data_IF_115932775900
#
_entry.id   IF_115932775900
#
_cell.length_a   1.000
_cell.length_b   1.000
_cell.length_c   1.000
_cell.angle_alpha   90.00
_cell.angle_beta   90.00
_cell.angle_gamma   90.00
#
_symmetry.space_group_name_H-M   'P 1'
#
loop_
_entity.id
_entity.type
_entity.pdbx_description
1 polymer ?
#
# COMPACT_ATOMS: atom_id res chain seq x y z
N UNK A 1 21.79 39.15 74.53
CA UNK A 1 22.42 37.60 73.38
C UNK A 1 22.54 37.78 71.99
N UNK A 2 23.12 37.61 71.55
CA UNK A 2 23.63 37.26 69.85
C UNK A 2 22.83 38.41 69.11
N UNK A 3 24.22 38.58 68.37
CA UNK A 3 23.43 39.88 67.28
C UNK A 3 24.18 39.71 65.65
N UNK A 4 24.50 40.35 65.18
CA UNK A 4 25.03 40.71 63.74
C UNK A 4 24.94 39.91 62.12
N UNK A 5 24.93 40.23 61.58
CA UNK A 5 25.46 40.11 59.97
C UNK A 5 24.80 41.27 59.53
N UNK A 6 26.37 41.81 58.68
CA UNK A 6 26.49 43.02 58.20
C UNK A 6 26.58 42.81 56.58
N UNK A 7 27.13 44.34 56.01
CA UNK A 7 26.73 44.71 54.64
C UNK A 7 28.46 44.15 53.98
N UNK A 8 28.74 44.46 52.95
CA UNK A 8 29.56 45.61 52.38
C UNK A 8 28.48 45.78 50.81
N UNK A 9 28.86 46.99 50.12
CA UNK A 9 29.81 48.26 49.84
C UNK A 9 31.04 48.45 49.05
N UNK A 10 30.50 48.29 47.58
CA UNK A 10 31.47 49.70 46.66
C UNK A 10 33.04 48.38 46.15
N UNK A 11 32.74 49.05 44.97
CA UNK A 11 33.67 49.20 43.56
C UNK A 11 35.50 49.60 44.16
N UNK A 12 36.42 49.41 43.19
CA UNK A 12 36.60 49.63 41.97
C UNK A 12 38.11 49.06 40.79
N UNK A 13 38.07 49.66 39.80
CA UNK A 13 38.98 49.34 38.64
C UNK A 13 40.50 48.99 38.90
N UNK A 14 41.02 48.54 38.36
CA UNK A 14 42.55 48.75 37.07
C UNK A 14 42.76 48.06 35.92
N UNK A 15 43.11 49.20 35.31
CA UNK A 15 43.74 49.16 33.58
C UNK A 15 45.11 48.29 33.33
N UNK A 16 45.39 47.79 32.16
CA UNK A 16 46.75 48.55 31.72
C UNK A 16 46.51 48.12 29.93
N UNK A 17 46.72 49.61 29.32
CA UNK A 17 47.74 49.88 28.21
C UNK A 17 47.60 49.13 26.73
N UNK A 18 47.27 49.34 25.56
CA UNK A 18 47.38 50.09 24.08
C UNK A 18 48.61 49.71 23.76
N UNK A 19 49.07 50.14 21.99
CA UNK A 19 47.81 50.64 21.19
C UNK A 19 48.28 50.53 19.40
N UNK A 20 47.84 50.63 18.75
CA UNK A 20 48.56 50.89 17.75
C UNK A 20 47.85 49.89 16.64
N UNK A 21 47.36 49.89 15.27
CA UNK A 21 47.23 51.01 13.92
C UNK A 21 47.48 50.68 12.60
N UNK A 22 46.52 51.06 12.16
CA UNK A 22 46.28 50.57 10.36
C UNK A 22 46.49 49.38 10.25
N UNK A 23 45.16 48.86 9.43
CA UNK A 23 45.04 49.79 7.99
C UNK A 23 45.40 48.66 7.03
N UNK A 24 45.14 48.22 5.90
CA UNK A 24 45.20 47.81 4.53
C UNK A 24 45.03 45.78 4.53
N UNK A 25 44.02 45.42 3.77
CA UNK A 25 43.90 44.60 2.73
C UNK A 25 44.78 43.52 2.32
N UNK A 26 44.13 42.47 1.13
CA UNK A 26 44.45 41.09 0.76
C UNK A 26 45.17 40.93 0.13
N UNK A 27 45.89 39.96 0.77
CA UNK A 27 46.95 39.30 -0.63
C UNK A 27 46.62 38.81 -1.86
N UNK A 28 47.35 39.20 -2.58
CA UNK A 28 47.07 38.20 -3.88
C UNK A 28 48.19 37.10 -4.34
N UNK A 29 48.61 36.28 -5.37
CA UNK A 29 48.63 36.48 -6.06
C UNK A 29 47.92 34.88 -7.14
N UNK A 30 47.90 34.39 -8.35
CA UNK A 30 48.84 34.76 -9.68
C UNK A 30 47.60 34.45 -10.64
N UNK A 31 47.07 35.17 -11.68
CA UNK A 31 47.91 35.76 -13.11
C UNK A 31 47.84 34.67 -14.01
N UNK A 32 47.08 34.17 -14.77
CA UNK A 32 47.52 34.18 -16.63
C UNK A 32 46.59 35.08 -16.93
N UNK A 33 47.17 35.75 -18.30
CA UNK A 33 46.40 36.45 -18.96
C UNK A 33 47.43 36.94 -20.12
N UNK A 34 47.29 36.67 -21.49
CA UNK A 34 46.47 38.25 -22.19
C UNK A 34 45.25 37.95 -23.14
N UNK A 35 44.31 38.27 -23.38
CA UNK A 35 44.15 39.86 -24.05
C UNK A 35 43.57 39.27 -25.93
N UNK A 36 42.83 40.25 -26.50
CA UNK A 36 41.77 41.18 -25.95
C UNK A 36 41.16 41.07 -27.36
N UNK A 37 39.52 41.49 -27.09
CA UNK A 37 38.85 42.62 -27.58
C UNK A 37 37.35 42.20 -28.29
N UNK A 38 36.69 42.62 -29.10
CA UNK A 38 35.92 44.05 -28.64
C UNK A 38 34.33 43.77 -28.40
N UNK A 39 33.58 44.49 -27.21
CA UNK A 39 33.23 45.43 -26.99
C UNK A 39 32.16 45.49 -28.07
N UNK A 40 30.79 46.15 -27.23
CA UNK A 40 30.48 47.24 -26.16
C UNK A 40 28.96 47.25 -26.18
N UNK A 41 28.84 47.54 -24.75
CA UNK A 41 27.32 48.04 -24.27
C UNK A 41 25.94 47.17 -24.97
N UNK A 42 25.11 47.58 -24.45
CA UNK A 42 24.41 48.78 -22.75
C UNK A 42 23.57 48.25 -22.28
N UNK A 43 22.89 48.68 -21.19
CA UNK A 43 21.69 47.82 -20.38
C UNK A 43 20.27 48.03 -20.50
N UNK A 44 19.88 47.26 -19.38
CA UNK A 44 18.79 47.86 -18.68
C UNK A 44 17.34 47.84 -19.12
N UNK A 45 16.21 47.18 -18.39
CA UNK A 45 15.18 47.21 -17.71
C UNK A 45 13.92 46.54 -19.11
N UNK A 46 12.62 45.43 -18.03
CA UNK A 46 11.56 46.18 -17.94
C UNK A 46 10.55 46.17 -18.90
N UNK A 47 9.74 45.35 -19.60
CA UNK A 47 9.12 45.06 -18.04
C UNK A 47 7.90 43.87 -19.33
N UNK A 48 6.98 42.93 -18.37
CA UNK A 48 5.69 41.95 -18.69
C UNK A 48 4.86 42.69 -19.47
N UNK A 49 4.57 41.88 -20.53
CA UNK A 49 2.78 41.47 -20.69
C UNK A 49 2.70 40.41 -21.75
N UNK A 50 1.01 40.06 -21.43
CA UNK A 50 0.74 39.20 -22.49
C UNK A 50 0.36 39.29 -23.64
N UNK A 51 0.11 38.25 -24.81
CA UNK A 51 -0.88 38.32 -25.32
C UNK A 51 -1.24 36.98 -26.05
N UNK A 52 -2.79 36.77 -25.73
CA UNK A 52 -3.44 36.06 -26.51
C UNK A 52 -3.82 36.41 -27.56
N UNK A 53 -4.13 35.00 -28.26
CA UNK A 53 -4.83 34.89 -29.49
C UNK A 53 -5.49 33.75 -29.50
N UNK A 54 -6.80 34.01 -30.34
CA UNK A 54 -8.04 32.76 -30.37
C UNK A 54 -8.86 33.05 -31.75
N UNK A 55 -9.37 31.76 -32.05
CA UNK A 55 -10.60 31.33 -32.80
C UNK A 55 -9.84 32.07 -34.65
N UNK A 56 -9.70 31.21 -35.84
CA UNK A 56 -11.05 30.01 -35.85
C UNK A 56 -10.72 28.66 -36.93
N UNK A 57 -11.62 27.72 -36.47
CA UNK A 57 -13.17 27.72 -37.18
C UNK A 57 -13.00 27.38 -38.34
N UNK A 58 -13.64 26.17 -39.02
CA UNK A 58 -14.55 25.63 -40.21
C UNK A 58 -14.04 24.34 -40.93
N UNK A 59 -14.72 23.73 -41.08
CA UNK A 59 -15.54 22.49 -41.98
C UNK A 59 -14.81 22.12 -43.75
N UNK A 60 -14.14 21.16 -43.54
CA UNK A 60 -15.38 19.93 -44.22
C UNK A 60 -15.15 19.89 -45.86
N UNK A 61 -14.96 18.71 -46.25
CA UNK A 61 -15.72 17.26 -47.40
C UNK A 61 -14.94 17.64 -48.66
N UNK A 62 -14.62 16.46 -49.03
CA UNK A 62 -14.75 16.00 -50.81
C UNK A 62 -13.18 16.07 -51.30
N UNK A 63 -12.80 15.44 -52.62
CA UNK A 63 -12.99 14.03 -52.93
C UNK A 63 -11.29 13.65 -53.53
N UNK A 64 -11.24 12.67 -53.72
CA UNK A 64 -11.29 11.32 -54.93
C UNK A 64 -10.00 10.37 -54.18
N UNK A 65 -10.61 9.26 -54.34
CA UNK A 65 -10.91 7.86 -55.61
C UNK A 65 -9.40 7.17 -55.86
N UNK A 66 -9.41 6.37 -55.41
CA UNK A 66 -9.00 4.76 -56.75
C UNK A 66 -8.69 3.91 -55.68
N UNK A 67 -10.44 2.75 -55.04
CA UNK A 67 -10.58 1.83 -56.49
C UNK A 67 -9.10 0.35 -56.74
N UNK A 68 -9.46 -0.59 -55.78
CA UNK A 68 -9.25 -1.95 -56.41
C UNK A 68 -9.88 -2.83 -55.43
N UNK A 69 -11.06 -3.95 -55.94
CA UNK A 69 -11.31 -5.08 -55.71
C UNK A 69 -11.43 -5.93 -54.54
N UNK A 70 -12.88 -6.27 -54.30
CA UNK A 70 -13.21 -7.49 -53.46
C UNK A 70 -13.35 -8.40 -54.03
N UNK A 71 -13.43 -9.76 -52.90
CA UNK A 71 -14.09 -10.93 -53.38
C UNK A 71 -14.08 -11.77 -51.95
N UNK A 72 -15.72 -12.78 -52.34
CA UNK A 72 -16.22 -13.44 -50.97
C UNK A 72 -15.83 -14.57 -51.32
N UNK A 73 -16.45 -15.46 -50.14
CA UNK A 73 -15.72 -16.67 -50.39
C UNK A 73 -16.17 -17.61 -48.48
N UNK A 74 -17.52 -18.23 -49.00
CA UNK A 74 -18.24 -18.68 -47.34
C UNK A 74 -17.90 -19.99 -47.15
N UNK A 75 -17.56 -19.89 -45.60
CA UNK A 75 -18.17 -21.22 -44.39
C UNK A 75 -17.93 -22.54 -44.61
N UNK A 76 -18.09 -23.19 -43.12
CA UNK A 76 -18.79 -24.85 -43.03
C UNK A 76 -17.59 -25.88 -43.38
N UNK A 77 -17.65 -27.42 -42.78
CA UNK A 77 -17.89 -27.42 -42.07
C UNK A 77 -17.17 -29.18 -41.63
N UNK A 78 -16.80 -29.57 -40.06
CA UNK A 78 -17.18 -31.23 -39.60
C UNK A 78 -15.72 -31.93 -40.47
N UNK A 79 -15.48 -33.25 -40.04
CA UNK A 79 -15.77 -34.03 -38.82
C UNK A 79 -14.77 -34.96 -38.87
N UNK A 80 -14.12 -35.88 -37.58
CA UNK A 80 -13.99 -36.83 -37.30
C UNK A 80 -12.56 -37.60 -38.43
N UNK A 81 -11.96 -38.68 -37.80
CA UNK A 81 -11.93 -39.24 -36.87
C UNK A 81 -12.13 -40.98 -37.49
N UNK A 82 -10.62 -41.89 -37.15
CA UNK A 82 -10.63 -43.44 -37.31
C UNK A 82 -9.60 -43.79 -36.10
N UNK A 83 -9.30 -45.09 -35.49
CA UNK A 83 -8.51 -45.45 -34.96
C UNK A 83 -7.91 -46.85 -35.34
N UNK A 84 -7.48 -47.61 -35.02
CA UNK A 84 -6.63 -48.87 -34.92
C UNK A 84 -5.82 -48.82 -35.60
N UNK A 85 -4.26 -49.81 -35.91
CA UNK A 85 -4.43 -51.38 -34.54
C UNK A 85 -3.38 -50.85 -34.58
N UNK A 86 -3.40 -51.79 -32.71
CA UNK A 86 -1.77 -52.19 -32.23
C UNK A 86 -1.70 -53.65 -32.56
N UNK A 87 -0.61 -54.49 -32.57
CA UNK A 87 0.12 -54.47 -31.00
C UNK A 87 1.50 -54.98 -31.10
N UNK A 88 2.67 -55.07 -30.00
CA UNK A 88 3.14 -56.19 -29.53
C UNK A 88 4.67 -55.69 -29.96
N UNK A 89 5.92 -55.52 -28.83
CA UNK A 89 7.14 -55.98 -28.92
C UNK A 89 7.66 -57.81 -28.96
N UNK A 90 8.88 -58.31 -28.26
CA UNK A 90 9.58 -57.42 -28.07
C UNK A 90 10.96 -57.89 -28.57
N UNK A 91 12.06 -57.61 -28.36
CA UNK A 91 13.40 -58.93 -28.15
C UNK A 91 14.75 -58.11 -27.77
N UNK A 92 15.70 -58.53 -27.03
CA UNK A 92 17.04 -58.39 -26.41
C UNK A 92 18.08 -59.11 -26.41
N UNK A 93 19.06 -58.27 -27.26
CA UNK A 93 20.55 -58.68 -27.15
C UNK A 93 21.39 -57.56 -27.25
N UNK A 94 22.41 -57.49 -25.93
CA UNK A 94 23.44 -57.63 -25.46
C UNK A 94 24.75 -58.20 -26.55
N UNK A 95 25.79 -56.88 -25.87
CA UNK A 95 27.13 -57.47 -26.41
C UNK A 95 27.91 -57.70 -27.58
N UNK A 96 29.28 -56.62 -27.58
CA UNK A 96 30.62 -57.78 -27.82
C UNK A 96 30.93 -56.72 -29.24
N UNK A 97 32.58 -56.47 -29.00
CA UNK A 97 33.68 -55.57 -28.67
C UNK A 97 34.29 -55.34 -29.47
N UNK A 98 35.53 -55.09 -29.36
CA UNK A 98 36.67 -54.35 -30.06
C UNK A 98 36.57 -53.34 -30.90
N UNK A 99 37.01 -52.11 -30.86
CA UNK A 99 38.63 -52.36 -30.66
C UNK A 99 39.49 -51.54 -31.44
N UNK A 100 39.86 -50.63 -31.44
CA UNK A 100 41.22 -50.13 -32.07
C UNK A 100 41.61 -48.68 -31.19
N UNK A 101 42.71 -48.09 -31.15
CA UNK A 101 43.99 -47.26 -30.51
C UNK A 101 44.57 -46.56 -31.00
N UNK A 102 45.39 -45.69 -30.18
CA UNK A 102 46.72 -45.19 -30.48
C UNK A 102 46.16 -43.80 -31.45
N UNK A 103 47.03 -42.66 -31.43
CA UNK A 103 47.87 -41.98 -30.62
C UNK A 103 47.76 -40.12 -30.15
N UNK A 104 48.34 -40.17 -29.30
CA UNK A 104 48.90 -38.53 -29.59
C UNK A 104 50.55 -38.67 -28.50
N UNK A 105 51.07 -37.47 -27.95
CA UNK A 105 50.48 -36.00 -28.01
C UNK A 105 51.70 -35.54 -28.85
N UNK A 106 52.28 -34.29 -28.93
CA UNK A 106 52.76 -33.55 -27.47
C UNK A 106 52.82 -32.20 -26.94
N UNK A 107 52.91 -31.59 -26.08
CA UNK A 107 52.80 -30.27 -25.13
C UNK A 107 53.54 -28.76 -25.63
N UNK A 108 53.11 -27.86 -24.97
CA UNK A 108 53.76 -26.38 -25.38
C UNK A 108 53.11 -25.33 -24.35
N UNK A 109 54.56 -24.92 -23.26
CA UNK A 109 53.72 -23.39 -22.23
C UNK A 109 53.16 -22.17 -23.16
N UNK A 110 52.52 -21.53 -22.87
CA UNK A 110 52.65 -20.09 -21.92
C UNK A 110 51.41 -19.26 -21.79
N UNK A 111 51.65 -18.80 -20.72
CA UNK A 111 50.20 -17.77 -19.93
C UNK A 111 49.61 -16.64 -20.62
N UNK A 112 49.07 -16.24 -20.03
CA UNK A 112 47.32 -15.67 -20.68
C UNK A 112 47.65 -14.41 -21.29
N UNK A 113 46.45 -14.19 -22.06
CA UNK A 113 46.11 -12.20 -22.41
C UNK A 113 44.71 -12.64 -22.03
N UNK A 114 44.28 -11.15 -21.70
CA UNK A 114 42.98 -10.64 -21.40
C UNK A 114 42.53 -10.41 -22.52
N UNK A 115 41.40 -9.44 -22.23
CA UNK A 115 40.61 -8.80 -23.40
C UNK A 115 39.79 -9.20 -24.75
N UNK A 116 38.18 -8.96 -24.39
CA UNK A 116 37.78 -9.39 -25.45
C UNK A 116 36.97 -10.77 -24.99
N UNK A 117 35.18 -11.20 -25.12
CA UNK A 117 34.33 -10.02 -25.41
C UNK A 117 33.40 -9.70 -24.28
N UNK A 118 32.89 -8.53 -24.54
CA UNK A 118 32.22 -7.50 -23.71
C UNK A 118 31.10 -7.64 -24.50
N UNK A 119 30.52 -8.61 -24.75
CA UNK A 119 29.24 -8.63 -25.07
C UNK A 119 28.08 -9.60 -25.37
N UNK A 120 27.79 -10.24 -24.54
CA UNK A 120 27.25 -11.45 -24.03
C UNK A 120 26.11 -11.06 -22.76
N UNK A 121 25.88 -10.26 -22.39
CA UNK A 121 25.32 -9.08 -21.14
C UNK A 121 24.01 -8.18 -21.50
N UNK A 122 23.51 -9.09 -22.42
CA UNK A 122 22.15 -8.91 -22.84
C UNK A 122 20.54 -9.29 -22.60
N UNK A 123 20.62 -10.60 -22.52
CA UNK A 123 19.31 -11.28 -22.77
C UNK A 123 19.12 -12.43 -21.22
N UNK A 124 20.35 -12.68 -20.40
CA UNK A 124 20.20 -13.19 -19.35
C UNK A 124 19.76 -12.93 -17.79
N UNK A 125 19.38 -11.90 -18.42
CA UNK A 125 18.82 -10.99 -17.09
C UNK A 125 16.78 -11.51 -17.03
N UNK A 126 16.10 -12.09 -17.92
CA UNK A 126 14.63 -12.32 -18.08
C UNK A 126 14.35 -13.54 -18.21
N UNK A 127 14.85 -14.77 -18.19
CA UNK A 127 14.70 -15.81 -18.14
C UNK A 127 14.57 -16.87 -16.33
N UNK A 128 15.39 -15.83 -15.58
CA UNK A 128 15.62 -16.34 -14.46
C UNK A 128 14.67 -16.22 -13.33
N UNK A 129 13.03 -15.10 -13.78
CA UNK A 129 12.14 -15.55 -12.80
C UNK A 129 11.33 -16.44 -13.56
N UNK A 130 10.76 -16.92 -14.87
CA UNK A 130 9.88 -17.48 -15.21
C UNK A 130 10.37 -19.38 -15.19
N UNK A 131 11.22 -19.69 -14.94
CA UNK A 131 11.61 -21.37 -14.95
C UNK A 131 10.71 -22.08 -13.25
N UNK A 132 10.82 -21.11 -12.07
CA UNK A 132 10.78 -21.56 -10.85
C UNK A 132 9.29 -21.95 -10.37
N UNK A 133 7.99 -21.71 -11.18
CA UNK A 133 6.95 -21.97 -10.77
C UNK A 133 6.89 -22.82 -11.95
N UNK A 134 7.27 -23.59 -12.59
CA UNK A 134 7.44 -24.86 -13.28
C UNK A 134 7.85 -26.17 -12.49
N UNK A 135 8.94 -26.31 -12.02
CA UNK A 135 9.70 -27.30 -11.31
C UNK A 135 9.55 -27.57 -9.84
N UNK A 136 8.16 -27.24 -9.20
CA UNK A 136 7.83 -27.55 -7.80
C UNK A 136 7.08 -29.25 -8.00
N UNK A 137 7.54 -30.36 -7.66
CA UNK A 137 6.73 -31.24 -7.34
C UNK A 137 5.76 -31.06 -6.43
N UNK A 138 4.25 -31.24 -7.01
CA UNK A 138 3.18 -31.32 -6.19
C UNK A 138 3.17 -32.28 -4.91
N UNK A 139 4.04 -32.88 -5.01
CA UNK A 139 4.11 -34.08 -4.05
C UNK A 139 5.17 -34.14 -2.46
N UNK A 140 4.79 -33.71 -1.91
CA UNK A 140 5.74 -33.56 -0.24
C UNK A 140 6.45 -31.80 0.01
N UNK A 141 5.93 -31.35 0.62
CA UNK A 141 5.17 -31.56 2.12
C UNK A 141 4.45 -30.17 2.17
N UNK A 142 2.86 -30.27 2.19
CA UNK A 142 1.79 -29.37 2.47
C UNK A 142 2.49 -29.25 3.93
N UNK A 143 2.95 -28.38 4.73
CA UNK A 143 3.16 -27.51 6.14
C UNK A 143 1.66 -27.58 6.58
N UNK A 144 1.17 -28.76 7.29
CA UNK A 144 -0.24 -28.36 7.66
C UNK A 144 -0.51 -28.06 9.27
N UNK A 145 -0.24 -26.42 9.10
CA UNK A 145 -0.72 -25.34 10.05
C UNK A 145 -2.09 -26.61 10.00
N UNK A 146 -2.34 -26.44 11.40
CA UNK A 146 -3.81 -27.65 11.96
C UNK A 146 -4.88 -27.11 11.40
N UNK A 147 -5.75 -27.73 10.43
CA UNK A 147 -6.77 -26.85 10.15
C UNK A 147 -7.84 -26.86 10.88
N UNK A 148 -7.56 -27.64 12.34
CA UNK A 148 -8.28 -28.02 13.11
C UNK A 148 -8.35 -25.84 14.57
N UNK A 149 -7.14 -25.60 14.50
CA UNK A 149 -6.99 -24.76 15.44
C UNK A 149 -7.17 -23.14 14.18
N UNK A 150 -6.92 -23.51 13.28
CA UNK A 150 -7.43 -22.39 12.32
C UNK A 150 -9.49 -21.97 12.72
N UNK A 151 -9.94 -23.26 11.86
CA UNK A 151 -11.36 -23.47 12.17
C UNK A 151 -11.55 -23.24 13.91
N UNK A 152 -11.37 -23.66 14.46
CA UNK A 152 -11.82 -23.52 15.84
C UNK A 152 -11.70 -21.80 16.21
N UNK A 153 -10.21 -21.19 15.83
CA UNK A 153 -10.24 -19.34 15.70
C UNK A 153 -11.61 -18.69 15.41
N UNK A 154 -11.78 -19.16 13.60
CA UNK A 154 -12.64 -18.79 13.05
C UNK A 154 -13.55 -19.12 13.55
N UNK A 155 -14.47 -20.43 14.07
CA UNK A 155 -16.07 -20.56 14.52
C UNK A 155 -16.12 -19.67 15.96
N UNK A 156 -14.65 -19.63 16.59
CA UNK A 156 -14.82 -18.67 17.99
C UNK A 156 -14.98 -17.24 17.59
N UNK A 157 -14.48 -16.50 16.09
CA UNK A 157 -14.99 -15.06 16.12
C UNK A 157 -16.23 -15.49 15.63
N UNK A 158 -16.72 -16.22 14.65
CA UNK A 158 -17.97 -16.32 13.42
C UNK A 158 -19.14 -16.12 15.22
N UNK A 159 -18.57 -16.97 16.37
CA UNK A 159 -19.80 -17.52 17.00
C UNK A 159 -20.13 -16.42 17.93
N UNK A 160 -18.89 -15.45 18.24
CA UNK A 160 -18.81 -14.19 19.23
C UNK A 160 -20.01 -13.21 18.30
N UNK A 161 -19.32 -12.65 16.84
CA UNK A 161 -20.60 -12.10 16.04
C UNK A 161 -21.23 -12.73 16.20
N UNK A 162 -21.95 -13.64 15.94
CA UNK A 162 -23.52 -14.10 15.81
C UNK A 162 -23.73 -14.30 17.05
N UNK A 163 -23.54 -14.33 18.29
CA UNK A 163 -23.87 -14.39 19.74
C UNK A 163 -24.60 -13.16 19.65
N UNK A 164 -23.74 -12.27 19.76
CA UNK A 164 -23.30 -10.59 19.66
C UNK A 164 -24.95 -10.06 18.46
N UNK A 165 -24.90 -10.73 17.72
CA UNK A 165 -25.98 -9.93 16.75
C UNK A 165 -27.26 -10.56 17.15
N UNK A 166 -27.22 -11.97 18.03
CA UNK A 166 -28.35 -12.60 18.24
C UNK A 166 -28.86 -11.78 19.95
N UNK A 167 -27.71 -11.33 20.41
CA UNK A 167 -28.21 -10.50 21.55
C UNK A 167 -28.94 -9.32 21.28
N UNK A 168 -27.92 -8.71 19.98
CA UNK A 168 -28.85 -7.35 20.09
C UNK A 168 -30.26 -7.43 19.59
N UNK A 169 -30.40 -8.45 18.69
CA UNK A 169 -31.68 -8.67 17.59
C UNK A 169 -32.86 -9.12 18.43
N UNK A 170 -32.31 -9.87 19.14
CA UNK A 170 -33.35 -10.60 20.20
C UNK A 170 -34.10 -9.07 21.28
N UNK A 171 -33.25 -7.49 21.32
CA UNK A 171 -33.34 -6.91 21.72
C UNK A 171 -34.22 -6.11 21.20
N UNK A 172 -34.59 -5.91 19.90
CA UNK A 172 -35.01 -5.15 19.08
C UNK A 172 -36.12 -5.53 18.18
N UNK A 173 -37.60 -4.98 18.23
CA UNK A 173 -38.70 -5.35 17.47
C UNK A 173 -38.45 -5.27 15.95
N UNK A 174 -39.61 -6.10 15.23
CA UNK A 174 -39.17 -6.07 14.07
C UNK A 174 -40.02 -5.12 13.40
N UNK A 175 -40.34 -4.17 13.90
CA UNK A 175 -41.46 -3.03 13.28
C UNK A 175 -40.37 -1.49 13.27
N UNK A 176 -39.34 -1.24 14.25
CA UNK A 176 -38.61 -0.53 14.75
C UNK A 176 -37.25 -0.45 13.74
N UNK A 177 -37.13 -2.06 13.55
CA UNK A 177 -35.69 -2.14 12.34
C UNK A 177 -36.61 -2.35 11.02
N UNK A 178 -37.59 -2.57 10.49
CA UNK A 178 -38.08 -2.30 9.18
C UNK A 178 -38.73 -1.03 9.12
N UNK A 179 -39.14 0.22 10.28
CA UNK A 179 -39.31 1.76 9.95
C UNK A 179 -38.12 2.60 10.16
N UNK A 180 -37.10 1.84 10.31
CA UNK A 180 -35.61 2.14 10.43
C UNK A 180 -34.83 2.28 9.09
N UNK A 181 -35.00 0.98 8.12
CA UNK A 181 -35.12 0.72 7.20
C UNK A 181 -35.69 1.46 6.28
N UNK A 182 -36.90 1.93 6.72
CA UNK A 182 -37.65 2.64 5.38
C UNK A 182 -37.55 4.21 5.81
N UNK A 183 -36.94 4.60 6.86
CA UNK A 183 -36.52 6.17 7.00
C UNK A 183 -35.14 6.16 6.29
N UNK A 184 -34.35 5.62 5.45
CA UNK A 184 -33.41 6.28 4.86
C UNK A 184 -33.49 7.15 3.88
N UNK A 185 -33.05 8.46 4.40
CA UNK A 185 -32.36 9.32 3.67
C UNK A 185 -31.70 8.78 2.05
N UNK A 186 -32.27 9.27 0.99
CA UNK A 186 -30.95 8.69 -0.35
C UNK A 186 -29.70 10.22 -0.26
N UNK A 187 -30.38 11.43 0.39
CA UNK A 187 -29.13 12.35 -0.33
C UNK A 187 -27.64 12.30 0.30
N UNK A 188 -27.52 11.60 1.81
CA UNK A 188 -25.79 11.15 2.05
C UNK A 188 -25.14 9.97 2.09
N UNK A 189 -26.06 9.07 0.76
CA UNK A 189 -25.57 8.15 -0.03
C UNK A 189 -24.38 8.52 -0.84
N UNK A 190 -24.44 9.58 -1.77
CA UNK A 190 -23.89 10.67 -2.77
C UNK A 190 -22.77 11.53 -1.82
N UNK A 191 -22.47 11.71 -0.43
CA UNK A 191 -22.05 12.26 -0.07
C UNK A 191 -20.73 10.68 0.19
N UNK A 192 -21.70 9.21 0.95
CA UNK A 192 -20.76 8.48 1.02
C UNK A 192 -19.99 7.82 -0.13
N UNK A 193 -21.00 8.06 -1.39
CA UNK A 193 -19.80 7.39 -2.47
C UNK A 193 -18.74 8.65 -2.80
N UNK A 194 -18.83 9.97 -3.00
CA UNK A 194 -17.93 10.77 -2.69
C UNK A 194 -16.92 10.40 -1.78
N UNK A 195 -16.83 10.45 -0.55
CA UNK A 195 -16.11 9.58 0.82
C UNK A 195 -14.93 8.33 -0.10
N UNK A 196 -15.92 7.41 -0.37
CA UNK A 196 -15.39 5.91 -0.30
C UNK A 196 -14.37 6.30 -1.54
N UNK A 197 -14.67 7.28 -2.64
CA UNK A 197 -14.10 7.45 -4.05
C UNK A 197 -12.87 7.92 -3.64
N UNK A 198 -13.06 9.68 -2.37
CA UNK A 198 -11.33 10.01 -1.86
C UNK A 198 -10.59 8.59 -0.77
N UNK A 199 -11.36 7.85 -0.41
CA UNK A 199 -10.75 7.19 0.73
C UNK A 199 -10.18 5.64 -0.22
N UNK A 200 -10.34 5.45 -1.42
CA UNK A 200 -9.75 4.65 -1.92
C UNK A 200 -8.84 4.97 -3.26
N UNK A 201 -9.06 6.90 -3.76
CA UNK A 201 -7.85 7.08 -4.28
C UNK A 201 -6.71 7.38 -3.17
N UNK A 202 -7.47 8.23 -2.12
CA UNK A 202 -5.93 8.41 -1.38
C UNK A 202 -4.82 7.24 -0.94
N UNK A 203 -5.98 6.25 -0.58
CA UNK A 203 -5.40 4.88 -0.52
C UNK A 203 -3.89 4.57 -1.87
N UNK A 204 -4.79 4.64 -2.92
CA UNK A 204 -3.96 3.94 -4.31
C UNK A 204 -2.51 5.10 -4.36
N UNK A 205 -3.17 6.36 -4.23
CA UNK A 205 -1.74 7.22 -4.19
C UNK A 205 -0.92 7.36 -2.88
N UNK A 206 -0.77 7.05 -1.94
CA UNK A 206 -0.54 7.21 -0.87
C UNK A 206 0.70 5.72 -0.66
N UNK A 207 0.14 4.20 -1.61
CA UNK A 207 0.77 3.21 -1.68
C UNK A 207 1.72 2.96 -3.31
N UNK A 208 1.02 3.97 -4.54
CA UNK A 208 2.04 4.39 -5.17
C UNK A 208 3.09 5.29 -5.07
N UNK A 209 3.19 6.45 -4.03
CA UNK A 209 4.14 6.82 -3.60
C UNK A 209 4.87 6.22 -2.72
N UNK A 210 4.40 5.52 -1.85
CA UNK A 210 5.67 4.16 -1.24
C UNK A 210 6.84 3.41 -2.50
N UNK A 211 5.94 2.95 -3.32
CA UNK A 211 6.88 2.42 -4.11
C UNK A 211 7.42 3.06 -5.09
N UNK A 212 7.11 4.36 -5.72
CA UNK A 212 7.92 5.42 -6.43
C UNK A 212 9.28 5.07 -6.74
N UNK A 213 10.18 5.06 -5.76
CA UNK A 213 11.86 5.20 -6.07
C UNK A 213 12.23 3.87 -6.24
N UNK A 214 11.78 2.71 -6.37
CA UNK A 214 11.76 1.47 -6.78
C UNK A 214 11.01 1.42 -8.14
N UNK A 215 9.74 1.75 -8.73
CA UNK A 215 8.91 2.08 -9.93
C UNK A 215 8.41 2.95 -9.66
N UNK A 216 8.54 3.98 -10.48
CA UNK A 216 7.31 5.02 -10.69
C UNK A 216 6.13 4.26 -11.58
N UNK A 217 4.95 4.50 -10.44
CA UNK A 217 4.08 3.56 -10.47
C UNK A 217 2.41 4.59 -10.03
N UNK A 218 1.53 4.48 -10.93
CA UNK A 218 0.41 5.23 -11.00
C UNK A 218 -0.14 4.74 -10.17
N UNK A 219 -1.38 5.56 -8.88
CA UNK A 219 -2.35 5.29 -8.41
C UNK A 219 -3.26 3.81 -9.26
N UNK A 220 -4.02 4.27 -10.41
CA UNK A 220 -4.06 3.53 -11.22
C UNK A 220 -3.98 2.04 -11.34
N UNK A 221 -2.40 2.11 -11.26
CA UNK A 221 -1.95 0.68 -11.78
C UNK A 221 -2.10 -0.24 -10.13
N UNK A 222 -2.19 0.31 -8.95
CA UNK A 222 -1.87 -0.18 -7.54
C UNK A 222 -3.51 -0.50 -7.22
N UNK A 223 -4.69 0.09 -8.08
CA UNK A 223 -5.90 0.23 -7.68
C UNK A 223 -6.43 -1.29 -7.57
N UNK A 224 -6.20 -1.92 -8.69
CA UNK A 224 -6.92 -3.71 -8.74
C UNK A 224 -5.69 -4.33 -7.36
N UNK A 225 -5.06 -4.16 -6.73
CA UNK A 225 -4.18 -4.77 -5.88
C UNK A 225 -5.15 -4.23 -4.39
N UNK A 226 -5.78 -2.90 -4.64
CA UNK A 226 -6.68 -2.57 -3.38
C UNK A 226 -7.69 -3.06 -3.10
N UNK A 227 -8.28 -2.82 -4.31
CA UNK A 227 -9.49 -3.59 -4.55
C UNK A 227 -9.53 -5.02 -4.44
N UNK A 228 -8.81 -6.09 -4.67
CA UNK A 228 -8.82 -7.27 -4.60
C UNK A 228 -8.26 -7.23 -3.15
N UNK A 229 -7.72 -6.52 -2.30
CA UNK A 229 -7.72 -7.00 -0.99
C UNK A 229 -9.21 -6.68 0.12
N UNK A 230 -9.75 -5.73 -0.71
CA UNK A 230 -10.96 -5.29 0.25
C UNK A 230 -11.76 -6.46 0.04
N UNK A 231 -12.31 -6.64 -1.59
CA UNK A 231 -13.26 -7.21 -1.35
C UNK A 231 -12.93 -9.08 -0.79
N UNK A 232 -11.92 -9.46 -0.85
CA UNK A 232 -10.94 -10.66 -0.43
C UNK A 232 -11.45 -10.60 1.07
N UNK A 233 -11.16 -8.98 1.89
CA UNK A 233 -11.60 -9.30 3.14
C UNK A 233 -13.09 -9.31 3.61
N UNK A 234 -13.90 -8.96 2.75
CA UNK A 234 -15.55 -9.30 3.06
C UNK A 234 -15.50 -10.89 2.83
N UNK A 235 -14.81 -11.91 2.00
CA UNK A 235 -14.97 -13.06 2.07
C UNK A 235 -14.31 -13.81 2.69
N UNK A 236 -13.12 -13.28 2.70
CA UNK A 236 -12.16 -14.84 3.75
C UNK A 236 -11.72 -14.04 4.96
N UNK A 237 -11.58 -14.74 6.08
CA UNK A 237 -11.59 -14.27 7.35
C UNK A 237 -9.94 -13.87 8.01
N UNK A 238 -10.17 -13.59 9.17
CA UNK A 238 -8.30 -13.11 9.55
C UNK A 238 -7.81 -12.12 8.39
N UNK A 239 -8.32 -10.90 7.73
CA UNK A 239 -8.09 -10.01 7.28
C UNK A 239 -7.36 -10.63 5.62
N UNK A 240 -7.52 -12.21 5.35
CA UNK A 240 -6.15 -12.94 4.49
C UNK A 240 -6.08 -12.08 3.30
N UNK A 241 -7.20 -10.99 2.99
CA UNK A 241 -7.50 -10.47 0.96
C UNK A 241 -5.64 -9.72 1.89
N UNK A 242 -5.29 -9.44 2.47
CA UNK A 242 -3.97 -8.69 2.69
C UNK A 242 -3.06 -9.47 1.46
N UNK A 243 -2.85 -10.80 2.05
CA UNK A 243 -2.07 -11.60 0.82
C UNK A 243 -2.91 -11.56 -0.38
N UNK A 244 -3.88 -11.55 -1.09
CA UNK A 244 -4.81 -10.81 -1.89
C UNK A 244 -3.80 -9.85 -2.85
N UNK A 245 -3.69 -8.84 -1.54
CA UNK A 245 -3.06 -7.20 -2.21
C UNK A 245 -1.44 -7.30 -2.54
N UNK A 246 -0.96 -8.23 -1.93
CA UNK A 246 0.61 -8.46 -1.96
C UNK A 246 0.62 -9.44 -3.23
N UNK A 247 -0.43 -10.40 -3.32
CA UNK A 247 -0.38 -11.09 -4.81
C UNK A 247 -1.20 -10.81 -6.28
N UNK A 248 -1.53 -9.83 -6.03
CA UNK A 248 -1.95 -9.13 -7.27
C UNK A 248 -0.95 -7.74 -7.72
N UNK A 249 -0.28 -7.29 -6.09
CA UNK A 249 0.81 -6.29 -6.52
C UNK A 249 2.14 -6.44 -6.93
N UNK A 250 2.75 -8.19 -7.06
CA UNK A 250 3.61 -8.70 -6.86
C UNK A 250 3.69 -8.87 -8.34
N UNK A 251 2.44 -9.61 -8.89
CA UNK A 251 2.49 -10.38 -10.48
C UNK A 251 2.47 -8.76 -11.49
N UNK A 252 1.38 -7.75 -10.92
CA UNK A 252 0.91 -7.13 -11.73
C UNK A 252 2.01 -5.61 -12.03
N UNK A 253 2.96 -5.67 -10.95
CA UNK A 253 3.75 -4.33 -10.81
C UNK A 253 5.01 -4.86 -10.93
N UNK A 254 5.43 -6.22 -10.78
CA UNK A 254 6.66 -6.84 -10.76
C UNK A 254 7.51 -6.19 -9.13
N UNK A 255 7.08 -5.81 -8.36
CA UNK A 255 7.26 -5.68 -6.87
C UNK A 255 8.07 -6.59 -6.49
N UNK A 256 8.90 -6.56 -5.25
CA UNK A 256 9.51 -7.51 -4.73
C UNK A 256 8.10 -7.38 -3.11
N UNK A 257 7.85 -8.62 -2.96
CA UNK A 257 6.77 -8.98 -2.08
C UNK A 257 6.85 -8.26 -0.69
N UNK A 258 8.29 -7.99 -0.29
CA UNK A 258 9.01 -7.34 1.03
C UNK A 258 8.58 -6.06 0.88
N UNK A 259 9.03 -5.20 -0.34
CA UNK A 259 8.73 -3.89 -0.32
C UNK A 259 7.15 -3.57 -0.31
N UNK A 260 6.26 -4.49 -0.52
CA UNK A 260 4.76 -4.34 -0.71
C UNK A 260 3.98 -4.21 0.89
N UNK A 261 4.85 -4.99 1.53
CA UNK A 261 4.66 -6.01 3.56
C UNK A 261 5.16 -4.26 3.87
N UNK A 262 6.13 -3.92 3.70
CA UNK A 262 6.91 -2.67 4.57
C UNK A 262 5.77 -1.58 4.01
N UNK A 263 5.76 -1.24 2.82
CA UNK A 263 4.52 -0.11 2.50
C UNK A 263 3.44 -0.40 3.31
N UNK A 264 2.40 -1.88 3.19
CA UNK A 264 1.62 -2.14 4.24
C UNK A 264 1.92 -1.50 5.79
N UNK A 265 2.96 -2.30 6.15
CA UNK A 265 3.29 -1.85 7.94
C UNK A 265 2.94 -0.61 7.59
N UNK A 266 3.78 0.21 7.55
CA UNK A 266 4.12 1.76 7.53
C UNK A 266 1.76 2.14 7.24
N UNK A 267 1.34 1.91 6.53
CA UNK A 267 0.05 1.99 6.31
C UNK A 267 -0.68 1.77 7.28
N UNK A 268 -0.63 0.38 8.20
CA UNK A 268 -1.02 -0.34 8.89
C UNK A 268 -0.37 1.07 10.21
N UNK A 269 0.59 1.35 10.98
CA UNK A 269 0.69 1.93 12.12
C UNK A 269 0.17 3.43 12.18
N UNK A 270 0.51 4.33 10.58
CA UNK A 270 -0.35 5.21 10.47
C UNK A 270 -2.02 5.51 10.29
N UNK A 271 -2.55 4.25 10.30
CA UNK A 271 -3.92 4.17 10.01
C UNK A 271 -4.34 3.85 11.92
N UNK A 272 -3.61 3.62 12.51
CA UNK A 272 -3.78 3.16 14.00
C UNK A 272 -3.73 4.49 14.64
N UNK A 273 -2.38 4.81 14.50
CA UNK A 273 -1.85 6.29 14.93
C UNK A 273 -3.20 7.66 14.76
N UNK A 274 -3.90 7.39 13.80
CA UNK A 274 -4.57 8.88 13.66
C UNK A 274 -6.16 8.09 14.11
N UNK A 275 -6.02 6.51 14.05
CA UNK A 275 -7.48 6.14 14.79
C UNK A 275 -7.05 6.32 16.74
N UNK A 276 -5.86 6.01 17.15
CA UNK A 276 -5.55 6.62 18.31
C UNK A 276 -5.76 7.91 18.40
N UNK A 277 -5.38 8.71 17.95
CA UNK A 277 -5.55 10.33 18.10
C UNK A 277 -6.83 10.69 17.88
N UNK A 278 -8.08 9.89 16.94
CA UNK A 278 -9.14 10.14 16.88
C UNK A 278 -9.84 9.89 18.49
N UNK A 279 -9.35 8.88 18.68
CA UNK A 279 -10.03 8.18 20.25
C UNK A 279 -9.61 8.83 21.34
N UNK A 280 -8.71 9.52 21.22
CA UNK A 280 -8.28 10.67 22.36
C UNK A 280 -8.82 12.04 22.25
N UNK A 281 -9.10 12.52 21.23
CA UNK A 281 -9.45 13.68 21.07
C UNK A 281 -11.21 13.47 21.26
N UNK A 282 -11.37 12.67 20.96
CA UNK A 282 -13.49 12.33 21.25
C UNK A 282 -13.15 11.35 22.90
N UNK A 283 -12.12 11.16 23.48
CA UNK A 283 -12.39 10.83 25.25
C UNK A 283 -11.64 12.18 25.74
N UNK A 284 -11.48 13.45 25.38
CA UNK A 284 -10.93 14.50 25.95
C UNK A 284 -12.58 15.73 25.69
N UNK A 285 -13.41 15.39 24.72
CA UNK A 285 -14.48 16.23 24.69
C UNK A 285 -15.82 15.79 25.06
N UNK A 286 -16.11 14.48 24.78
CA UNK A 286 -17.22 13.45 25.27
C UNK A 286 -17.08 13.34 26.71
N UNK A 287 -18.04 12.71 27.35
CA UNK A 287 -18.23 12.45 28.45
C UNK A 287 -18.38 10.90 28.64
N UNK A 288 -17.43 10.47 27.92
CA UNK A 288 -17.29 8.57 27.86
C UNK A 288 -17.03 8.39 29.11
N UNK A 289 -18.34 7.49 29.53
CA UNK A 289 -17.76 6.68 30.98
C UNK A 289 -16.51 6.19 31.14
N UNK A 290 -15.84 6.60 32.29
CA UNK A 290 -14.65 5.90 32.71
C UNK A 290 -14.67 4.23 32.80
N UNK A 291 -14.09 3.69 31.80
CA UNK A 291 -14.73 2.72 31.82
C UNK A 291 -13.08 2.11 31.82
N UNK A 292 -12.93 1.38 32.79
CA UNK A 292 -11.72 0.72 32.94
C UNK A 292 -10.93 -0.19 31.87
N UNK A 293 -12.10 -1.14 31.13
CA UNK A 293 -12.12 -1.46 29.67
C UNK A 293 -11.30 -0.60 28.46
N UNK A 294 -11.64 0.62 28.36
CA UNK A 294 -11.06 1.47 27.11
C UNK A 294 -9.87 1.75 27.88
N UNK A 295 -9.72 2.56 28.56
CA UNK A 295 -7.72 2.48 29.10
C UNK A 295 -7.21 1.40 28.68
N UNK A 296 -7.80 0.18 29.44
CA UNK A 296 -6.79 -1.35 29.59
C UNK A 296 -7.00 -1.66 27.32
N UNK A 297 -7.74 -1.22 26.65
CA UNK A 297 -7.64 -1.63 25.44
C UNK A 297 -6.57 -0.47 24.70
N UNK A 298 -7.07 1.19 24.91
CA UNK A 298 -6.56 1.82 24.32
C UNK A 298 -5.03 1.76 24.62
N UNK A 299 -4.51 1.02 26.13
CA UNK A 299 -2.92 0.86 26.81
C UNK A 299 -2.17 -0.60 25.81
N UNK A 300 -3.74 -1.31 25.48
CA UNK A 300 -3.17 -2.56 24.35
C UNK A 300 -2.61 -2.24 23.42
N UNK A 301 -3.50 -1.32 22.45
CA UNK A 301 -2.36 -0.75 21.10
C UNK A 301 -2.38 -0.03 21.03
N UNK A 302 -1.87 1.08 21.88
CA UNK A 302 -0.74 1.97 21.94
C UNK A 302 0.41 1.13 22.20
N UNK A 303 0.54 0.18 23.30
CA UNK A 303 1.88 -0.59 23.48
C UNK A 303 2.22 -1.15 22.02
N UNK A 304 1.18 -1.87 21.29
CA UNK A 304 1.34 -2.99 20.28
C UNK A 304 1.41 -1.84 18.63
N UNK A 305 1.24 -0.48 18.88
CA UNK A 305 1.57 0.46 17.91
C UNK A 305 3.21 1.06 18.19
N UNK A 306 3.46 1.17 19.58
CA UNK A 306 4.56 1.69 20.07
C UNK A 306 5.78 0.81 19.74
N UNK A 307 5.28 -0.85 19.99
CA UNK A 307 6.41 -1.84 19.33
C UNK A 307 6.89 -1.66 17.86
N UNK A 308 5.66 -1.67 17.14
CA UNK A 308 5.29 -1.89 15.83
C UNK A 308 6.40 -0.03 15.35
N UNK A 309 6.35 1.02 16.00
CA UNK A 309 7.19 1.97 15.65
C UNK A 309 8.47 1.84 15.83
N UNK A 310 9.19 1.25 16.72
CA UNK A 310 10.28 0.74 17.10
C UNK A 310 10.97 -0.26 16.19
N UNK A 311 10.02 -1.34 15.96
CA UNK A 311 10.87 -2.37 14.37
C UNK A 311 10.77 -1.27 13.22
N UNK A 312 9.48 -0.55 13.13
CA UNK A 312 9.90 0.31 11.53
C UNK A 312 11.25 1.10 11.84
N UNK A 313 11.50 1.99 12.72
CA UNK A 313 11.93 2.76 13.17
C UNK A 313 13.67 1.97 12.99
N UNK A 314 13.86 0.88 13.88
CA UNK A 314 15.47 0.01 13.55
C UNK A 314 15.23 -0.52 12.43
N UNK A 315 14.39 -0.69 11.38
CA UNK A 315 14.59 -1.03 10.46
C UNK A 315 14.84 -0.17 9.30
N UNK A 316 14.39 1.06 9.32
CA UNK A 316 14.44 2.43 8.85
C UNK A 316 16.00 2.51 8.65
N UNK A 317 16.54 3.00 9.85
CA UNK A 317 17.58 3.36 10.68
C UNK A 317 18.71 2.86 10.13
N UNK A 318 19.27 1.44 10.41
CA UNK A 318 20.24 0.70 10.90
C UNK A 318 19.45 -1.19 10.01
N UNK A 319 19.58 -0.69 8.41
CA UNK A 319 19.45 -1.73 7.72
C UNK A 319 20.70 -2.28 7.70
N UNK A 320 21.66 -2.49 8.19
CA UNK A 320 22.82 -3.01 8.25
C UNK A 320 22.83 -4.44 9.59
N UNK A 321 21.64 -3.59 10.53
CA UNK A 321 21.64 -4.46 11.81
C UNK A 321 20.55 -5.74 11.17
N UNK A 322 19.64 -4.85 10.42
CA UNK A 322 18.29 -6.30 10.00
C UNK A 322 19.21 -7.17 8.95
N UNK A 323 20.12 -6.83 8.20
CA UNK A 323 20.62 -7.61 7.49
C UNK A 323 21.55 -8.76 8.60
N UNK A 324 22.15 -8.65 9.28
CA UNK A 324 22.83 -9.34 10.44
C UNK A 324 22.02 -9.79 11.20
N UNK A 325 20.54 -9.65 11.78
CA UNK A 325 19.80 -10.28 12.12
C UNK A 325 19.22 -11.49 11.66
N UNK A 326 18.62 -11.43 10.31
CA UNK A 326 18.19 -12.14 9.06
C UNK A 326 19.45 -13.07 8.82
N UNK A 327 20.52 -12.57 8.58
CA UNK A 327 21.56 -13.68 8.09
C UNK A 327 21.59 -14.76 9.24
N UNK A 328 21.33 -14.23 10.57
CA UNK A 328 21.82 -15.17 11.80
C UNK A 328 20.62 -16.25 12.10
N UNK A 329 19.41 -15.69 11.62
CA UNK A 329 18.14 -16.62 11.82
C UNK A 329 18.29 -17.41 10.20
N UNK A 330 18.76 -17.08 9.29
CA UNK A 330 18.82 -17.66 8.32
C UNK A 330 19.72 -19.18 8.10
N UNK A 331 20.78 -19.33 9.30
CA UNK A 331 21.36 -20.70 9.66
C UNK A 331 20.21 -21.02 9.74
N UNK A 332 19.48 -21.27 10.71
CA UNK A 332 18.56 -22.03 10.75
C UNK A 332 17.10 -22.86 9.66
N UNK A 333 17.78 -22.16 9.11
CA UNK A 333 16.43 -22.44 7.52
C UNK A 333 16.72 -22.92 6.22
N UNK A 334 16.36 -23.89 5.83
CA UNK A 334 16.83 -24.73 4.35
C UNK A 334 17.29 -23.38 3.88
N UNK A 335 18.49 -23.70 2.61
CA UNK A 335 18.93 -22.78 1.98
C UNK A 335 18.00 -22.38 1.47
N UNK A 336 16.88 -22.60 0.30
CA UNK A 336 15.82 -22.27 -0.28
C UNK A 336 15.30 -20.83 0.00
N UNK A 337 15.01 -21.13 1.70
CA UNK A 337 13.97 -20.09 2.61
C UNK A 337 15.22 -19.19 3.23
N UNK A 338 16.15 -19.35 3.57
CA UNK A 338 17.18 -18.95 3.94
C UNK A 338 17.30 -17.76 2.99
N UNK A 339 18.04 -17.53 1.28
CA UNK A 339 17.68 -16.87 0.48
C UNK A 339 16.43 -16.19 0.45
N UNK A 340 15.01 -16.87 -0.01
CA UNK A 340 13.96 -15.61 0.13
C UNK A 340 14.10 -14.86 1.59
N UNK A 341 14.80 -15.26 2.71
CA UNK A 341 14.38 -14.51 3.61
C UNK A 341 15.28 -13.09 3.12
N UNK A 342 16.68 -13.34 3.36
CA UNK A 342 17.33 -12.44 2.66
C UNK A 342 16.76 -11.49 1.81
N UNK A 343 16.67 -11.97 0.79
CA UNK A 343 16.11 -11.17 -0.54
C UNK A 343 14.94 -10.00 -0.37
N UNK A 344 13.54 -11.05 0.73
CA UNK A 344 12.66 -10.18 1.12
C UNK A 344 13.03 -9.45 2.35
N UNK A 345 13.85 -9.36 3.04
CA UNK A 345 14.15 -8.54 4.06
C UNK A 345 15.21 -7.08 3.38
N UNK A 346 16.14 -7.38 2.08
CA UNK A 346 16.71 -6.61 1.34
C UNK A 346 15.91 -5.61 0.99
N UNK A 347 14.69 -6.05 0.14
CA UNK A 347 13.64 -5.57 -0.38
C UNK A 347 12.40 -4.96 0.64
N UNK A 348 12.23 -5.38 2.19
CA UNK A 348 11.53 -4.94 2.68
C UNK A 348 12.40 -3.29 3.37
N UNK A 349 13.42 -3.39 3.59
CA UNK A 349 14.34 -2.18 4.01
C UNK A 349 14.59 -0.84 3.01
N UNK A 350 14.35 -1.60 1.51
CA UNK A 350 14.55 -0.47 0.46
C UNK A 350 13.25 0.28 0.59
N UNK A 351 11.64 -0.79 0.72
CA UNK A 351 10.37 0.12 0.27
C UNK A 351 10.69 0.76 2.14
N UNK A 352 11.31 0.67 3.41
CA UNK A 352 11.01 1.33 4.25
C UNK A 352 12.31 3.24 4.22
N UNK A 353 13.61 2.78 2.58
CA UNK A 353 14.06 3.91 2.70
C UNK A 353 13.29 4.88 2.41
N UNK A 354 12.14 5.22 1.68
CA UNK A 354 11.40 6.24 1.32
C UNK A 354 10.86 7.03 2.70
N UNK A 355 11.07 6.30 3.67
CA UNK A 355 10.52 7.47 4.96
C UNK A 355 12.16 8.17 5.52
N UNK A 356 12.94 8.01 5.19
CA UNK A 356 13.86 9.08 5.55
C UNK A 356 13.73 10.31 4.62
N UNK A 357 12.73 10.53 3.96
CA UNK A 357 12.82 11.78 2.93
C UNK A 357 11.54 12.60 4.15
N UNK A 358 11.63 13.84 4.32
CA UNK A 358 10.89 14.30 4.86
C UNK A 358 9.43 14.94 3.79
N UNK A 359 10.05 15.32 2.75
CA UNK A 359 8.52 15.26 1.60
C UNK A 359 8.05 14.55 1.43
N UNK A 360 8.72 13.57 0.91
CA UNK A 360 7.67 12.06 1.25
C UNK A 360 6.79 12.06 2.29
N UNK A 361 7.34 12.19 3.19
CA UNK A 361 6.66 12.50 4.97
C UNK A 361 4.93 12.55 4.73
N UNK A 362 5.61 14.32 4.67
CA UNK A 362 4.67 15.39 4.71
C UNK A 362 3.26 14.84 3.20
N UNK A 363 3.57 14.52 1.84
CA UNK A 363 3.03 14.10 1.06
C UNK A 363 2.02 12.86 1.54
N UNK A 364 3.14 12.25 1.96
CA UNK A 364 2.07 10.76 2.68
C UNK A 364 1.12 10.72 3.62
N UNK A 365 1.75 11.93 4.81
CA UNK A 365 0.68 12.30 5.75
C UNK A 365 -0.58 12.98 5.20
N UNK A 366 -0.50 13.76 3.85
CA UNK A 366 -1.55 14.42 3.58
C UNK A 366 -2.69 14.01 2.54
N UNK A 367 -1.88 11.80 1.96
CA UNK A 367 -2.84 11.39 1.58
C UNK A 367 -3.84 10.69 2.71
N UNK A 368 -3.20 10.57 4.25
CA UNK A 368 -3.52 9.70 5.15
C UNK A 368 -4.14 10.89 5.43
N UNK A 369 -4.84 12.22 5.46
CA UNK A 369 -5.37 12.93 6.43
C UNK A 369 -6.89 13.04 5.26
N UNK A 370 -6.45 13.06 4.02
CA UNK A 370 -7.57 13.18 2.83
C UNK A 370 -8.26 11.36 2.99
N UNK A 371 -7.53 10.33 3.05
CA UNK A 371 -8.15 8.93 3.57
C UNK A 371 -9.19 8.87 4.74
N UNK A 372 -8.71 9.73 6.21
CA UNK A 372 -9.71 9.57 7.20
C UNK A 372 -10.81 10.71 6.57
N UNK A 373 -10.73 12.16 6.68
CA UNK A 373 -11.88 12.82 5.83
C UNK A 373 -12.80 11.70 4.94
N UNK A 374 -12.47 11.31 4.18
CA UNK A 374 -13.42 10.53 3.41
C UNK A 374 -13.62 9.42 4.15
N UNK A 375 -13.11 8.75 5.18
CA UNK A 375 -13.80 7.88 5.83
C UNK A 375 -14.76 8.46 6.70
N UNK A 376 -14.00 9.46 7.83
CA UNK A 376 -15.37 10.55 8.11
C UNK A 376 -16.31 10.48 7.57
N UNK A 377 -16.56 11.04 6.45
CA UNK A 377 -17.61 11.38 5.51
C UNK A 377 -18.60 10.02 5.22
N UNK A 378 -18.06 9.24 5.04
CA UNK A 378 -18.63 7.70 4.72
C UNK A 378 -19.56 7.25 6.15
N UNK A 379 -18.80 8.03 7.37
CA UNK A 379 -19.90 7.45 8.52
C UNK A 379 -20.47 8.57 9.01
N UNK A 380 -20.37 10.19 8.55
CA UNK A 380 -21.09 11.19 9.03
C UNK A 380 -22.77 10.90 7.74
N UNK A 381 -21.89 10.29 6.65
CA UNK A 381 -23.31 9.93 5.66
C UNK A 381 -23.83 8.81 6.17
N UNK A 382 -23.51 8.14 6.58
CA UNK A 382 -24.40 6.90 7.04
C UNK A 382 -25.14 6.76 8.78
N UNK A 383 -24.41 8.15 9.32
CA UNK A 383 -25.66 8.56 10.32
C UNK A 383 -26.86 9.54 9.98
N UNK A 384 -26.47 10.37 9.02
CA UNK A 384 -27.59 10.78 8.21
C UNK A 384 -28.39 10.56 7.75
N UNK A 385 -28.21 9.34 7.23
CA UNK A 385 -28.85 8.69 6.04
C UNK A 385 -29.80 7.82 7.21
N UNK A 386 -29.22 7.73 8.21
CA UNK A 386 -30.02 6.71 9.33
C UNK A 386 -30.97 7.91 10.33
N UNK A 387 -31.22 9.11 9.89
CA UNK A 387 -31.89 10.56 10.82
C UNK A 387 -31.11 10.74 12.15
N UNK A 388 -29.83 9.92 11.99
CA UNK A 388 -28.97 10.35 13.45
C UNK A 388 -28.27 11.58 13.34
N UNK A 389 -28.42 12.27 14.04
CA UNK A 389 -27.87 14.20 14.20
C UNK A 389 -26.97 13.90 15.29
N UNK A 390 -25.62 13.58 15.59
CA UNK A 390 -24.83 13.98 16.78
C UNK A 390 -23.67 14.60 16.15
N UNK A 391 -23.14 15.40 17.72
CA UNK A 391 -22.05 16.06 17.41
C UNK A 391 -20.50 15.41 16.50
N UNK A 392 -19.94 16.57 16.28
CA UNK A 392 -18.28 15.85 15.50
C UNK A 392 -17.77 15.19 16.42
N UNK A 393 -18.00 15.01 17.19
CA UNK A 393 -16.37 14.42 17.89
C UNK A 393 -17.06 12.61 18.06
N UNK A 394 -18.33 12.45 18.40
CA UNK A 394 -19.38 11.77 18.47
C UNK A 394 -18.82 10.65 16.93
N UNK A 395 -18.86 11.43 15.59
CA UNK A 395 -18.50 11.65 14.31
C UNK A 395 -17.05 10.68 14.47
N UNK A 396 -16.29 11.27 14.85
CA UNK A 396 -14.98 10.94 14.93
C UNK A 396 -14.77 9.56 15.68
N UNK A 397 -15.56 9.26 16.85
CA UNK A 397 -15.67 8.25 17.38
C UNK A 397 -16.29 7.29 17.26
N UNK A 398 -16.89 7.34 16.15
CA UNK A 398 -17.86 6.41 15.43
C UNK A 398 -16.56 5.52 14.26
N UNK A 399 -15.99 6.74 13.46
CA UNK A 399 -14.50 6.59 12.77
C UNK A 399 -13.76 5.57 12.78
N UNK A 400 -13.15 6.41 14.41
CA UNK A 400 -11.81 5.53 15.32
C UNK A 400 -12.75 4.29 15.55
N UNK A 401 -13.92 4.07 16.18
CA UNK A 401 -14.10 2.49 16.41
C UNK A 401 -14.30 1.92 15.50
N UNK A 402 -14.77 1.93 14.10
CA UNK A 402 -15.00 1.41 12.71
C UNK A 402 -13.85 0.90 12.53
N UNK A 403 -12.32 2.05 12.14
CA UNK A 403 -11.45 1.63 11.74
C UNK A 403 -10.71 0.56 12.59
N UNK A 404 -10.78 0.50 13.74
CA UNK A 404 -10.38 -0.55 14.68
C UNK A 404 -11.42 -1.89 14.63
N UNK A 405 -12.42 -1.88 14.36
CA UNK A 405 -13.11 -2.78 13.95
C UNK A 405 -12.74 -3.51 12.77
N UNK A 406 -12.24 -2.92 11.94
CA UNK A 406 -11.77 -3.04 10.50
C UNK A 406 -10.63 -4.14 10.83
N UNK A 407 -9.75 -3.64 11.64
CA UNK A 407 -8.27 -3.97 12.11
C UNK A 407 -8.53 -4.97 12.88
N UNK A 408 -9.58 -5.59 13.67
CA UNK A 408 -9.72 -7.35 14.19
C UNK A 408 -9.75 -8.52 12.98
N UNK A 409 -9.20 -8.95 13.84
CA UNK A 409 -9.24 -10.55 12.95
C UNK A 409 -10.63 -11.09 13.03
N UNK A 410 -11.37 -10.58 12.49
CA UNK A 410 -13.12 -10.59 12.70
C UNK A 410 -13.67 -11.41 11.30
N UNK A 411 -14.74 -12.24 11.95
CA UNK A 411 -15.69 -12.71 10.98
C UNK A 411 -15.70 -12.13 9.38
N UNK A 412 -15.94 -13.44 8.65
CA UNK A 412 -16.36 -12.56 6.95
C UNK A 412 -17.10 -11.60 7.31
N UNK A 413 -16.77 -10.59 6.21
CA UNK A 413 -17.76 -9.29 5.95
C UNK A 413 -17.56 -8.13 7.32
N UNK A 414 -17.37 -8.40 8.23
CA UNK A 414 -17.10 -7.57 9.53
C UNK A 414 -18.33 -7.34 10.04
N UNK A 415 -19.33 -8.39 9.56
CA UNK A 415 -20.92 -8.54 10.67
C UNK A 415 -20.73 -8.88 11.99
N UNK A 416 -21.83 -8.16 12.81
CA UNK A 416 -21.29 -7.95 13.80
C UNK A 416 -20.19 -6.99 14.75
N UNK A 417 -18.77 -6.66 13.99
CA UNK A 417 -18.13 -5.92 13.80
C UNK A 417 -17.94 -3.91 14.04
N UNK A 418 -18.73 -3.88 12.95
CA UNK A 418 -19.43 -2.61 12.95
C UNK A 418 -20.52 -2.22 13.83
N UNK A 419 -21.42 -3.05 13.88
CA UNK A 419 -22.91 -2.55 14.86
C UNK A 419 -22.17 -2.72 16.44
N UNK A 420 -21.39 -3.49 16.71
CA UNK A 420 -20.51 -3.09 17.98
C UNK A 420 -19.89 -1.83 17.93
N UNK A 421 -18.86 -1.57 16.96
CA UNK A 421 -18.63 -0.32 16.65
C UNK A 421 -19.24 1.12 16.80
N UNK A 422 -20.54 1.21 16.05
CA UNK A 422 -21.50 1.73 16.28
C UNK A 422 -22.50 2.28 17.84
N UNK A 423 -22.60 0.82 18.33
CA UNK A 423 -23.09 0.71 19.36
C UNK A 423 -22.88 1.55 20.94
N UNK A 424 -21.31 1.37 20.62
CA UNK A 424 -20.22 2.05 21.34
C UNK A 424 -19.87 3.50 21.59
N UNK A 425 -19.76 3.99 19.75
CA UNK A 425 -19.32 5.17 19.65
C UNK A 425 -20.70 5.86 20.08
N UNK A 426 -21.81 5.52 19.73
CA UNK A 426 -23.18 6.15 19.89
C UNK A 426 -23.75 6.17 21.40
N UNK A 427 -23.57 5.48 22.32
CA UNK A 427 -24.02 5.17 23.62
C UNK A 427 -23.71 6.39 24.62
N UNK A 428 -22.64 7.25 24.45
CA UNK A 428 -22.61 8.24 25.28
C UNK A 428 -23.71 9.22 24.53
N UNK A 429 -23.94 9.36 23.76
CA UNK A 429 -24.95 10.31 22.76
C UNK A 429 -26.26 9.59 22.96
N UNK A 430 -26.69 8.83 23.60
CA UNK A 430 -28.15 8.44 24.20
C UNK A 430 -28.89 7.46 23.00
N UNK A 431 -28.25 7.61 21.68
CA UNK A 431 -29.13 7.11 20.68
C UNK A 431 -29.50 5.30 20.66
N UNK A 432 -30.28 5.41 20.59
CA UNK A 432 -31.20 3.64 20.67
C UNK A 432 -30.01 3.18 19.67
N UNK A 433 -29.76 1.73 20.19
CA UNK A 433 -29.11 0.46 19.51
C UNK A 433 -30.06 0.38 17.95
N UNK A 434 -30.90 0.30 17.83
CA UNK A 434 -31.19 -0.28 16.53
C UNK A 434 -31.20 0.98 15.35
N UNK A 435 -31.36 2.23 15.74
CA UNK A 435 -30.48 3.48 15.07
C UNK A 435 -29.28 3.28 14.48
N UNK A 436 -28.28 2.76 15.67
CA UNK A 436 -27.14 2.66 15.33
C UNK A 436 -26.73 1.33 14.95
N UNK A 437 -27.36 0.28 14.89
CA UNK A 437 -27.63 -1.02 14.41
C UNK A 437 -28.00 -0.67 12.27
N UNK A 438 -28.64 -0.03 12.19
CA UNK A 438 -29.23 0.48 11.27
C UNK A 438 -27.85 1.24 10.62
N UNK A 439 -27.48 2.27 10.76
CA UNK A 439 -26.50 2.97 10.69
C UNK A 439 -25.31 2.35 10.27
N UNK A 440 -24.89 1.72 10.97
CA UNK A 440 -23.15 0.71 10.94
C UNK A 440 -23.95 -0.67 9.68
N UNK A 441 -24.94 -0.63 9.52
CA UNK A 441 -25.39 -2.12 8.26
C UNK A 441 -25.62 -1.28 7.28
N UNK A 442 -25.76 -0.03 6.90
CA UNK A 442 -25.99 0.78 5.90
C UNK A 442 -24.21 1.03 5.66
N UNK A 443 -23.52 1.28 6.33
CA UNK A 443 -22.01 1.55 5.93
C UNK A 443 -21.59 0.12 5.80
N UNK A 444 -21.38 -0.93 6.12
CA UNK A 444 -20.95 -2.22 5.81
C UNK A 444 -21.74 -2.51 3.83
N UNK A 445 -22.65 -2.66 4.22
CA UNK A 445 -23.72 -2.40 2.28
C UNK A 445 -23.22 -1.68 1.75
N UNK A 446 -23.25 -0.12 2.00
CA UNK A 446 -22.59 0.71 0.63
C UNK A 446 -20.56 0.39 0.40
N UNK A 447 -19.75 -0.19 1.94
CA UNK A 447 -18.56 -0.05 1.55
C UNK A 447 -19.02 -1.48 0.63
N UNK A 448 -18.99 -2.52 0.58
CA UNK A 448 -19.55 -3.59 -0.34
C UNK A 448 -20.04 -3.53 -1.51
N UNK A 449 -20.79 -2.55 -2.04
CA UNK A 449 -21.46 -1.94 -2.85
C UNK A 449 -20.84 -1.39 -3.76
N UNK A 450 -19.72 -0.35 -3.17
CA UNK A 450 -19.03 0.66 -3.95
C UNK A 450 -17.88 0.21 -3.99
N UNK A 451 -17.25 -0.85 -3.11
CA UNK A 451 -16.04 -1.76 -4.14
C UNK A 451 -16.61 -2.24 -4.90
N UNK A 452 -17.90 -3.77 -5.10
CA UNK A 452 -17.69 -4.78 -6.26
C UNK A 452 -17.82 -3.15 -7.42
N UNK A 453 -18.79 -1.82 -7.40
CA UNK A 453 -18.54 -1.51 -8.80
C UNK A 453 -17.38 -0.80 -8.93
N UNK A 454 -16.41 -0.13 -7.86
CA UNK A 454 -14.88 0.15 -8.32
C UNK A 454 -14.10 -0.91 -9.00
N UNK A 455 -14.26 -2.34 -8.17
CA UNK A 455 -13.30 -3.61 -8.55
C UNK A 455 -14.02 -3.76 -9.90
N UNK A 456 -15.31 -3.60 -10.84
CA UNK A 456 -15.97 -3.79 -11.80
C UNK A 456 -15.60 -2.97 -13.32
N UNK A 457 -15.75 -1.54 -12.16
CA UNK A 457 -14.75 -0.31 -13.50
C UNK A 457 -13.14 -0.71 -13.87
N UNK A 458 -12.68 -0.52 -12.69
CA UNK A 458 -11.05 -0.92 -12.34
C UNK A 458 -11.02 -2.48 -13.64
N UNK A 459 -11.95 -3.52 -13.17
CA UNK A 459 -11.13 -4.81 -14.34
C UNK A 459 -12.01 -4.13 -15.57
N UNK A 460 -12.72 -3.44 -16.43
CA UNK A 460 -13.25 -3.04 -17.20
C UNK A 460 -12.50 -1.90 -18.15
N UNK A 461 -12.07 -0.94 -17.68
CA UNK A 461 -11.43 -0.32 -18.45
C UNK A 461 -10.32 -0.22 -19.37
N UNK A 462 -9.43 -1.24 -19.18
CA UNK A 462 -8.66 -2.01 -20.15
C UNK A 462 -9.02 -2.95 -21.37
N UNK A 463 -10.21 -3.49 -21.08
CA UNK A 463 -10.96 -4.39 -22.15
C UNK A 463 -11.83 -3.02 -23.10
N UNK A 464 -12.04 -1.43 -22.54
CA UNK A 464 -12.41 -0.67 -23.11
C UNK A 464 -11.65 0.09 -24.16
N UNK A 465 -10.58 0.31 -23.57
CA UNK A 465 -9.28 0.80 -24.46
C UNK A 465 -9.16 -0.02 -25.21
N UNK A 466 -8.64 -1.18 -25.38
CA UNK A 466 -8.76 -2.47 -26.13
C UNK A 466 -9.30 -2.12 -27.72
N UNK A 467 -10.62 -2.14 -27.15
CA UNK A 467 -11.79 -1.76 -28.22
C UNK A 467 -11.95 -0.71 -28.32
N UNK A 468 -11.63 0.37 -28.23
CA UNK A 468 -11.38 1.59 -28.57
C UNK A 468 -10.11 1.74 -29.42
N UNK A 469 -9.46 1.26 -29.73
CA UNK A 469 -7.89 0.78 -30.14
C UNK A 469 -8.09 0.28 -31.30
N UNK A 470 -8.67 -0.49 -31.37
CA UNK A 470 -9.25 -1.88 -32.27
C UNK A 470 -10.24 -0.99 -33.20
N UNK A 471 -10.79 0.09 -33.19
CA UNK A 471 -12.14 0.72 -34.29
C UNK A 471 -10.79 2.20 -34.74
N UNK A 472 -9.50 2.61 -34.54
CA UNK A 472 -8.59 3.69 -35.10
C UNK A 472 -7.91 2.65 -35.84
#
# INVERSE_FOLDING_TARGET
MGGDVHRPRRLPERARRHPRGRAARPRAARRCEPLPGVGLRGACHRTRRHRSWRQGAGARVHRLRRALVPRDGARRRQRAGCADHLPEQPLRARRLQRGLARRGPPPGRHLPDRLRDRTALGEAGRAGACGLLAAADPRRRRTRVSRARTIVWLSLGALASAAYLAVVVRGMSAEALASAFAAIDPWPVALYVAGFALVMRARAERTAASLAPLRATRAAEVMPSQMASYLANFVLPMQAGELARIAVAVRGLGIPAGTMVSSMAVERVVDLLFALAALAIAAAVLPVPHAPVLWQVGLAIGSAVAVAIAVLAWATLSPAAVRRTVAALARHLPARLAEVLRSQSDACCDGLATLRDPAFLVRYLGWCVAQWLGWVACVAATLWAAGIQVDAATIVLCSALSTLALALPAAPGYVGTFQLAYHWALAPAGIDPAAGFVAATLLQGLTIGCALVTAAGVALVPRLRLLADSRA
#
